data_IF_164391509243
#
_entry.id   IF_164391509243
#
_cell.length_a   1.000
_cell.length_b   1.000
_cell.length_c   1.000
_cell.angle_alpha   90.00
_cell.angle_beta   90.00
_cell.angle_gamma   90.00
#
_symmetry.space_group_name_H-M   'P 1'
#
loop_
_entity.id
_entity.type
_entity.pdbx_description
1 polymer ?
#
# COMPACT_ATOMS: atom_id res chain seq x y z
N UNK A 1 16.21 -5.45 17.38
CA UNK A 1 16.60 -4.10 17.18
C UNK A 1 15.05 -3.36 17.76
N UNK A 2 15.37 -2.44 18.15
CA UNK A 2 14.39 -1.47 19.17
C UNK A 2 14.11 -0.84 17.95
N UNK A 3 12.96 -0.19 17.54
CA UNK A 3 12.23 1.37 16.41
C UNK A 3 12.01 0.86 15.68
N UNK A 4 10.56 1.29 15.24
CA UNK A 4 9.77 1.22 14.41
C UNK A 4 9.79 1.99 13.19
N UNK A 5 10.64 1.45 12.45
CA UNK A 5 11.29 1.75 10.91
C UNK A 5 10.34 2.00 10.16
N UNK A 6 9.19 2.04 10.43
CA UNK A 6 7.65 2.49 9.11
C UNK A 6 7.22 4.03 10.05
N UNK A 7 6.65 5.46 9.77
CA UNK A 7 6.27 6.50 10.04
C UNK A 7 4.74 6.33 9.57
N UNK A 8 3.58 7.10 9.58
CA UNK A 8 2.51 7.39 9.43
C UNK A 8 2.15 8.68 9.29
N UNK A 9 2.73 9.43 8.23
CA UNK A 9 2.37 10.89 7.91
C UNK A 9 1.20 11.34 7.41
N UNK A 10 0.08 11.84 8.26
CA UNK A 10 -1.01 12.72 7.67
C UNK A 10 -0.55 13.49 6.73
N UNK A 11 -1.88 13.42 5.82
CA UNK A 11 -1.75 14.83 4.39
C UNK A 11 -2.22 15.60 5.13
N UNK A 12 -2.31 16.76 4.36
CA UNK A 12 -3.24 17.54 4.29
C UNK A 12 -4.03 17.88 3.62
N UNK A 13 -5.40 17.58 3.67
CA UNK A 13 -6.24 17.63 2.36
C UNK A 13 -6.20 18.93 1.74
N UNK A 14 -5.61 19.72 1.33
CA UNK A 14 -5.39 20.70 0.44
C UNK A 14 -4.44 20.59 -0.39
N UNK A 15 -3.60 19.72 0.05
CA UNK A 15 -2.29 19.04 -0.54
C UNK A 15 -2.24 18.52 -1.89
N UNK A 16 -1.82 18.30 -3.23
CA UNK A 16 -1.80 17.34 -4.13
C UNK A 16 -2.04 16.23 -3.98
N UNK A 17 -0.95 15.66 -3.21
CA UNK A 17 -1.20 14.04 -3.03
C UNK A 17 -1.80 13.80 -2.08
N UNK A 18 -3.01 14.62 -1.19
CA UNK A 18 -4.31 14.00 -0.38
C UNK A 18 -5.11 13.75 -1.56
N UNK A 19 -5.17 15.01 -2.75
CA UNK A 19 -6.24 15.02 -3.72
C UNK A 19 -6.43 14.40 -4.50
N UNK A 20 -5.06 13.91 -5.37
CA UNK A 20 -4.46 12.59 -6.09
C UNK A 20 -5.53 11.33 -5.22
N UNK A 21 -4.87 10.97 -4.14
CA UNK A 21 -5.33 9.69 -3.80
C UNK A 21 -6.98 9.70 -3.56
N UNK A 22 -7.82 10.77 -3.11
CA UNK A 22 -8.75 10.81 -3.04
C UNK A 22 -9.57 10.79 -4.13
N UNK A 23 -9.32 11.76 -5.07
CA UNK A 23 -9.85 11.34 -6.71
C UNK A 23 -9.77 9.87 -6.82
N UNK A 24 -8.65 9.31 -6.86
CA UNK A 24 -8.72 7.35 -7.52
C UNK A 24 -9.62 6.83 -6.49
N UNK A 25 -9.50 7.04 -5.02
CA UNK A 25 -10.72 6.47 -4.31
C UNK A 25 -12.07 6.73 -4.54
N UNK A 26 -12.27 7.74 -4.94
CA UNK A 26 -13.71 8.12 -5.02
C UNK A 26 -14.41 7.61 -6.11
N UNK A 27 -13.34 6.92 -7.79
CA UNK A 27 -13.80 6.08 -8.67
C UNK A 27 -14.27 5.43 -8.06
N UNK A 28 -14.00 4.24 -7.23
CA UNK A 28 -14.61 3.30 -7.08
C UNK A 28 -15.68 3.68 -5.89
N UNK A 29 -15.28 4.58 -4.71
CA UNK A 29 -16.17 5.01 -3.34
C UNK A 29 -16.58 6.05 -2.89
N UNK A 30 -17.40 6.28 -4.15
CA UNK A 30 -17.85 7.93 -4.04
C UNK A 30 -18.53 8.54 -3.30
N UNK A 31 -19.45 7.79 -2.56
CA UNK A 31 -20.36 8.21 -1.32
C UNK A 31 -19.28 8.18 0.36
N UNK A 32 -18.01 7.69 0.49
CA UNK A 32 -17.79 7.69 1.98
C UNK A 32 -17.14 8.89 2.42
N UNK A 33 -17.01 8.77 3.39
CA UNK A 33 -16.89 9.97 4.36
C UNK A 33 -14.88 10.03 4.37
N UNK A 34 -14.31 10.14 4.17
CA UNK A 34 -12.86 9.67 4.18
C UNK A 34 -11.99 11.01 5.71
N UNK A 35 -12.09 9.59 6.93
CA UNK A 35 -11.74 10.88 7.84
C UNK A 35 -10.12 11.45 7.47
N UNK A 36 -9.40 10.57 6.64
CA UNK A 36 -7.49 11.18 7.29
C UNK A 36 -7.31 10.06 5.97
N UNK A 37 -6.24 10.34 5.21
CA UNK A 37 -5.08 9.82 4.67
C UNK A 37 -3.62 9.94 5.28
N UNK A 38 -3.23 9.20 5.35
CA UNK A 38 -1.81 8.98 5.88
C UNK A 38 -1.06 8.15 4.70
N UNK A 39 0.35 8.80 4.79
CA UNK A 39 1.16 8.18 4.02
C UNK A 39 2.27 7.49 4.98
N UNK A 40 2.61 6.26 4.34
CA UNK A 40 3.29 5.05 5.08
C UNK A 40 4.46 5.36 4.60
N UNK A 41 5.74 5.88 5.72
CA UNK A 41 7.02 5.97 5.75
C UNK A 41 7.84 4.91 5.78
N UNK A 42 8.41 3.92 5.26
CA UNK A 42 8.86 2.79 5.45
C UNK A 42 10.15 2.67 4.59
N UNK A 43 11.39 3.22 4.64
CA UNK A 43 12.53 3.39 3.85
C UNK A 43 13.21 2.00 3.60
N UNK A 44 12.91 0.80 4.36
CA UNK A 44 13.88 -0.50 4.36
C UNK A 44 12.49 -1.14 3.22
N UNK A 45 11.29 -1.24 3.40
CA UNK A 45 10.44 -1.67 2.76
C UNK A 45 10.28 -1.01 1.03
N UNK A 46 10.41 0.45 1.09
CA UNK A 46 10.49 1.01 -0.13
C UNK A 46 12.13 0.68 -0.96
N UNK A 47 12.39 0.46 -0.48
CA UNK A 47 14.20 -0.19 -0.73
C UNK A 47 14.10 -1.36 -1.52
N UNK A 48 13.36 -2.44 -1.07
CA UNK A 48 13.36 -3.64 -1.31
C UNK A 48 11.92 -3.69 -2.56
N UNK A 49 11.31 -3.09 -2.17
CA UNK A 49 10.24 -3.23 -3.74
C UNK A 49 11.19 -2.16 -4.43
N UNK A 50 11.83 -1.17 -4.30
CA UNK A 50 12.27 -0.64 -5.91
C UNK A 50 13.46 -1.63 -6.29
N UNK A 51 14.15 -2.56 -5.77
CA UNK A 51 15.06 -3.60 -6.46
C UNK A 51 14.20 -4.54 -7.00
N UNK A 52 12.82 -4.97 -6.56
CA UNK A 52 11.90 -6.04 -7.22
C UNK A 52 11.83 -5.27 -8.34
N UNK A 53 11.08 -4.09 -8.16
CA UNK A 53 10.54 -3.39 -9.54
C UNK A 53 11.85 -3.47 -10.73
N UNK A 54 12.85 -2.37 -10.16
CA UNK A 54 14.05 -3.10 -11.15
C UNK A 54 14.35 -4.21 -12.14
N UNK A 55 14.00 -5.48 -10.81
CA UNK A 55 14.48 -7.13 -11.55
C UNK A 55 13.55 -7.23 -12.54
N UNK A 56 11.88 -7.24 -12.23
CA UNK A 56 10.96 -7.23 -13.33
C UNK A 56 11.12 -6.49 -14.52
N UNK A 57 11.53 -5.04 -14.73
CA UNK A 57 11.58 -4.11 -15.00
C UNK A 57 12.58 -4.78 -16.18
N UNK A 58 13.45 -5.73 -16.46
CA UNK A 58 14.81 -5.73 -16.68
C UNK A 58 14.51 -6.70 -17.68
N UNK A 59 13.56 -8.02 -16.73
CA UNK A 59 13.29 -9.24 -16.77
C UNK A 59 12.18 -9.07 -18.39
N UNK A 60 11.25 -8.09 -18.20
CA UNK A 60 10.39 -7.62 -18.94
C UNK A 60 10.11 -6.83 -20.06
N UNK A 61 11.45 -6.52 -20.11
CA UNK A 61 11.94 -5.52 -21.15
C UNK A 61 11.37 -4.09 -21.09
N UNK A 62 10.39 -3.81 -20.08
CA UNK A 62 9.74 -2.71 -20.07
C UNK A 62 9.52 -2.16 -18.84
N UNK A 63 8.49 -0.73 -18.81
CA UNK A 63 8.50 -0.22 -17.40
C UNK A 63 6.71 -0.76 -16.90
N UNK A 64 6.24 -0.93 -18.12
CA UNK A 64 4.65 -0.92 -17.56
C UNK A 64 4.21 -2.00 -17.15
N UNK A 65 4.84 -2.21 -15.45
CA UNK A 65 4.68 -3.69 -14.63
C UNK A 65 4.06 -3.11 -13.34
N UNK A 66 3.90 -1.76 -12.96
CA UNK A 66 3.59 -1.44 -11.78
C UNK A 66 2.34 -1.06 -12.13
N UNK A 67 0.87 -1.14 -10.81
CA UNK A 67 -0.23 -0.93 -10.83
C UNK A 67 -0.65 -0.14 -9.32
N UNK A 68 -1.10 0.89 -9.18
CA UNK A 68 -1.73 1.24 -7.94
C UNK A 68 -2.99 0.79 -7.94
N UNK A 69 -2.97 -0.15 -6.69
CA UNK A 69 -4.61 -1.14 -6.36
C UNK A 69 -4.81 -0.83 -4.70
N UNK A 70 -5.85 -1.19 -4.27
CA UNK A 70 -6.46 -0.63 -3.32
C UNK A 70 -6.79 -2.31 -2.70
N UNK A 71 -6.24 -2.34 -0.74
CA UNK A 71 -6.03 -3.35 -0.31
C UNK A 71 -7.19 -2.70 1.18
N UNK A 72 -8.43 -3.37 1.26
CA UNK A 72 -8.84 -3.43 2.69
C UNK A 72 -9.00 -4.49 3.35
N UNK A 73 -8.60 -4.12 4.98
CA UNK A 73 -8.49 -4.82 5.95
C UNK A 73 -8.91 -4.28 7.25
N UNK A 74 -9.15 -5.74 8.09
CA UNK A 74 -9.32 -4.76 9.44
C UNK A 74 -8.53 -3.90 10.11
N UNK A 75 -9.08 -3.25 11.12
CA UNK A 75 -7.94 -2.51 12.25
C UNK A 75 -6.97 -3.31 12.77
N UNK A 76 -7.21 -4.43 13.16
CA UNK A 76 -6.18 -5.51 13.57
C UNK A 76 -4.77 -6.01 12.91
N UNK A 77 -4.89 -5.63 11.53
CA UNK A 77 -3.74 -5.95 10.79
C UNK A 77 -3.09 -4.74 10.17
N UNK A 78 -3.27 -3.65 10.76
CA UNK A 78 -3.00 -2.14 10.11
C UNK A 78 -1.47 -2.20 10.78
N UNK A 79 -0.93 -2.37 11.82
CA UNK A 79 0.29 -2.08 12.65
C UNK A 79 1.00 -2.97 11.93
N UNK A 80 1.11 -4.88 11.72
CA UNK A 80 1.66 -5.34 10.73
C UNK A 80 1.82 -4.85 9.47
N UNK A 81 0.85 -4.51 8.73
CA UNK A 81 0.57 -4.26 7.20
C UNK A 81 1.85 -2.81 6.74
N UNK A 82 2.00 -1.54 7.92
CA UNK A 82 2.78 -0.98 7.59
C UNK A 82 4.18 -0.99 8.09
N UNK A 83 4.50 -1.80 9.05
CA UNK A 83 5.55 -2.08 9.64
C UNK A 83 6.50 -3.31 8.36
N UNK A 84 5.48 -4.15 8.44
CA UNK A 84 6.57 -5.68 7.33
C UNK A 84 5.68 -5.57 5.96
N UNK A 85 4.73 -5.47 5.63
CA UNK A 85 4.29 -5.30 4.56
C UNK A 85 3.66 -6.30 3.86
N UNK A 86 2.99 -6.80 3.43
CA UNK A 86 1.88 -7.73 2.61
C UNK A 86 2.89 -9.20 3.22
N UNK A 87 2.00 -10.38 4.05
CA UNK A 87 2.44 -10.92 3.94
C UNK A 87 1.44 -12.48 3.73
N UNK A 88 1.70 -13.59 3.11
CA UNK A 88 0.82 -14.71 2.76
C UNK A 88 0.73 -15.37 3.94
N UNK A 89 0.80 -15.09 5.10
CA UNK A 89 0.49 -16.20 6.35
C UNK A 89 -0.78 -15.16 6.81
N UNK A 90 -0.91 -13.79 6.32
CA UNK A 90 -2.26 -13.26 6.67
C UNK A 90 -3.28 -13.60 5.43
N UNK A 91 -2.68 -14.74 4.20
CA UNK A 91 -3.96 -15.60 3.64
C UNK A 91 -4.71 -16.40 4.30
N UNK A 92 -5.99 -16.50 4.20
CA UNK A 92 -7.01 -16.89 4.35
C UNK A 92 -8.00 -16.00 5.31
N UNK A 93 -7.91 -15.01 5.57
CA UNK A 93 -8.72 -13.83 6.11
C UNK A 93 -9.02 -12.81 4.66
N UNK A 94 -8.53 -13.15 3.49
CA UNK A 94 -9.00 -12.41 2.16
C UNK A 94 -9.66 -13.50 1.48
N UNK A 95 -10.47 -13.48 0.36
CA UNK A 95 -10.79 -14.15 -0.83
C UNK A 95 -9.70 -15.08 -1.29
N UNK A 96 -9.83 -16.53 -1.07
CA UNK A 96 -8.56 -17.67 -1.60
C UNK A 96 -9.02 -18.20 -3.01
N UNK A 97 -9.93 -17.58 -3.65
CA UNK A 97 -10.58 -18.53 -4.90
C UNK A 97 -9.71 -18.78 -5.69
N UNK A 98 -8.54 -17.46 -6.07
CA UNK A 98 -7.48 -17.42 -6.91
C UNK A 98 -6.58 -17.54 -6.98
N UNK A 99 -6.04 -17.95 -5.82
CA UNK A 99 -4.72 -18.41 -4.45
C UNK A 99 -4.65 -18.03 -3.20
N UNK A 100 -3.29 -18.68 -3.06
CA UNK A 100 -3.42 -18.46 -1.48
C UNK A 100 -2.43 -16.68 -1.31
N UNK A 101 -2.65 -15.97 -1.66
CA UNK A 101 -1.67 -14.70 -1.36
C UNK A 101 -1.51 -13.56 -0.26
#
# INVERSE_FOLDING_TARGET
MKGSHAKLVPLQPAGGEYKDVEKTFRIGCPKFTIEKIERVQNPYRWQAYQVKKKQIETQNGHKNNEKVLFHGTPHSTLVPIYQTGFNRSYAGKNAAMIGNG
#
